data_IF_386307615372
#
_entry.id   IF_386307615372
#
_cell.length_a   1.000
_cell.length_b   1.000
_cell.length_c   1.000
_cell.angle_alpha   90.00
_cell.angle_beta   90.00
_cell.angle_gamma   90.00
#
_symmetry.space_group_name_H-M   'P 1'
#
loop_
_entity.id
_entity.type
_entity.pdbx_description
1 polymer ?
#
# COMPACT_ATOMS: atom_id res chain seq x y z
N UNK A 1 -19.79 -4.14 1.18
CA UNK A 1 -19.21 -4.74 1.91
C UNK A 1 -18.47 -3.82 2.57
N UNK A 2 -18.27 -3.29 3.81
CA UNK A 2 -17.65 -2.05 3.93
C UNK A 2 -16.48 -2.93 5.20
N UNK A 3 -15.92 -3.97 5.02
CA UNK A 3 -15.38 -4.47 6.16
C UNK A 3 -13.30 -4.32 5.73
N UNK A 4 -12.29 -3.82 6.51
CA UNK A 4 -11.13 -3.77 6.12
C UNK A 4 -10.36 -4.75 6.88
N UNK A 5 -9.16 -4.84 6.29
CA UNK A 5 -8.27 -6.02 6.64
C UNK A 5 -8.19 -7.21 6.12
N UNK A 6 -7.97 -7.98 7.23
CA UNK A 6 -8.01 -9.74 7.34
C UNK A 6 -9.32 -9.66 7.28
N UNK A 7 -9.48 -10.84 5.79
CA UNK A 7 -11.39 -11.24 5.79
C UNK A 7 -12.04 -10.27 4.91
N UNK A 8 -12.19 -8.95 5.06
CA UNK A 8 -12.54 -7.75 4.49
C UNK A 8 -11.56 -7.54 3.62
N UNK A 9 -10.74 -7.29 3.17
CA UNK A 9 -9.96 -7.58 2.06
C UNK A 9 -9.47 -8.35 0.74
N UNK A 10 -8.91 -9.52 1.38
CA UNK A 10 -8.06 -10.31 1.03
C UNK A 10 -8.74 -11.37 0.29
N UNK A 11 -10.09 -11.42 -0.13
CA UNK A 11 -11.11 -12.27 -0.89
C UNK A 11 -11.67 -13.00 0.21
N UNK A 12 -11.49 -13.10 1.17
CA UNK A 12 -12.09 -13.94 2.28
C UNK A 12 -13.56 -14.11 2.06
N UNK A 13 -14.02 -12.91 2.61
CA UNK A 13 -15.72 -13.12 2.24
C UNK A 13 -15.73 -13.10 1.35
N UNK A 14 -15.67 -12.95 0.29
CA UNK A 14 -16.08 -13.33 -1.57
C UNK A 14 -16.09 -14.50 -1.48
N UNK A 15 -15.34 -15.24 -0.77
CA UNK A 15 -15.25 -16.69 -1.28
C UNK A 15 -16.39 -17.32 -0.03
N UNK A 16 -16.77 -17.05 0.68
CA UNK A 16 -17.98 -17.21 1.48
C UNK A 16 -19.08 -16.87 0.84
N UNK A 17 -19.09 -15.45 0.33
CA UNK A 17 -20.42 -14.68 -0.43
C UNK A 17 -20.89 -15.52 -1.69
N UNK A 18 -19.62 -16.14 -2.18
CA UNK A 18 -19.49 -16.93 -3.12
C UNK A 18 -20.15 -18.87 -2.98
N UNK A 19 -19.75 -19.09 -2.04
CA UNK A 19 -20.02 -20.34 -1.71
C UNK A 19 -21.70 -20.45 -1.67
N UNK A 20 -22.49 -19.55 -0.73
CA UNK A 20 -23.85 -19.58 -0.29
C UNK A 20 -24.66 -18.58 -1.64
N UNK A 21 -23.97 -18.67 -2.75
CA UNK A 21 -24.55 -17.79 -4.00
C UNK A 21 -25.11 -15.94 -3.79
N UNK A 22 -24.47 -15.45 -2.89
CA UNK A 22 -24.49 -14.25 -2.66
C UNK A 22 -24.00 -13.30 -3.73
N UNK A 23 -24.58 -12.65 -4.32
CA UNK A 23 -23.99 -11.40 -5.33
C UNK A 23 -23.55 -10.66 -4.41
N UNK A 24 -22.11 -10.23 -4.69
CA UNK A 24 -21.32 -8.84 -4.56
C UNK A 24 -20.71 -7.92 -5.84
N UNK A 25 -20.47 -6.63 -5.32
CA UNK A 25 -20.05 -5.71 -5.67
C UNK A 25 -18.61 -5.61 -6.12
N UNK A 26 -18.11 -5.85 -5.09
CA UNK A 26 -16.62 -5.99 -5.33
C UNK A 26 -15.62 -6.58 -6.15
N UNK A 27 -14.92 -6.18 -6.30
CA UNK A 27 -13.51 -7.27 -7.16
C UNK A 27 -13.67 -8.54 -6.86
N UNK A 28 -12.99 -10.13 -7.76
CA UNK A 28 -13.28 -11.33 -7.13
C UNK A 28 -12.07 -11.64 -6.02
N UNK A 29 -12.51 -12.94 -5.83
CA UNK A 29 -11.75 -13.44 -4.76
C UNK A 29 -10.17 -13.79 -4.95
N UNK A 30 -9.23 -13.33 -6.36
CA UNK A 30 -7.85 -13.76 -6.77
C UNK A 30 -7.76 -12.33 -6.53
N UNK A 31 -8.31 -11.36 -7.11
CA UNK A 31 -7.80 -10.07 -7.61
C UNK A 31 -7.55 -9.34 -6.14
N UNK A 32 -8.60 -9.83 -4.95
CA UNK A 32 -8.76 -9.17 -3.73
C UNK A 32 -7.66 -10.12 -2.70
N UNK A 33 -7.18 -11.47 -3.29
CA UNK A 33 -6.18 -11.84 -2.47
C UNK A 33 -4.78 -11.09 -3.06
N UNK A 34 -4.75 -10.73 -4.33
CA UNK A 34 -3.22 -10.29 -4.95
C UNK A 34 -3.10 -8.80 -4.62
N UNK A 35 -4.57 -8.03 -4.44
CA UNK A 35 -4.46 -6.70 -4.08
C UNK A 35 -3.78 -6.16 -2.62
N UNK A 36 -4.27 -6.95 -1.64
CA UNK A 36 -4.09 -7.28 -0.63
C UNK A 36 -2.53 -8.13 0.14
N UNK A 37 -1.75 -8.34 -0.64
CA UNK A 37 -0.33 -9.14 -0.90
C UNK A 37 0.27 -8.39 -1.71
N UNK A 38 1.32 -6.94 -1.08
CA UNK A 38 2.10 -6.14 -1.44
C UNK A 38 2.96 -6.55 -2.53
N UNK A 39 3.96 -7.13 -1.94
CA UNK A 39 4.74 -7.86 -3.15
C UNK A 39 4.37 -8.62 -4.04
N UNK A 40 3.51 -9.46 -3.85
CA UNK A 40 2.75 -10.24 -5.09
C UNK A 40 2.10 -9.03 -6.23
N UNK A 41 1.16 -8.16 -5.48
CA UNK A 41 0.60 -6.82 -6.17
C UNK A 41 1.86 -6.27 -7.45
N UNK A 42 3.35 -6.02 -7.03
CA UNK A 42 4.16 -5.57 -7.05
C UNK A 42 5.05 -6.19 -8.35
N UNK A 43 4.81 -7.43 -8.32
CA UNK A 43 5.66 -8.08 -8.95
C UNK A 43 4.14 -8.31 -10.20
N UNK A 44 3.26 -8.37 -10.19
CA UNK A 44 2.22 -8.04 -10.99
C UNK A 44 2.23 -7.07 -12.09
N UNK A 45 2.31 -5.93 -11.22
CA UNK A 45 3.07 -4.44 -11.78
C UNK A 45 3.90 -4.83 -12.28
N UNK A 46 5.09 -4.80 -11.81
CA UNK A 46 6.87 -4.53 -12.90
C UNK A 46 6.01 -6.01 -13.70
N UNK A 47 5.58 -6.77 -13.92
CA UNK A 47 5.60 -7.53 -14.70
C UNK A 47 4.30 -7.42 -16.25
N UNK A 48 4.14 -6.55 -16.03
CA UNK A 48 2.37 -5.71 -16.72
C UNK A 48 3.51 -4.64 -17.26
N UNK A 49 4.73 -3.91 -16.97
CA UNK A 49 5.81 -3.05 -17.46
C UNK A 49 5.34 -1.63 -16.68
N UNK A 50 4.56 -1.64 -15.74
CA UNK A 50 4.42 -0.63 -14.71
C UNK A 50 5.68 -0.51 -14.26
N UNK A 51 5.85 1.50 -13.21
CA UNK A 51 6.74 1.61 -12.43
C UNK A 51 6.09 0.78 -11.09
N UNK A 52 7.30 0.46 -10.38
CA UNK A 52 6.75 0.02 -8.95
C UNK A 52 8.06 0.49 -8.09
N UNK A 53 8.16 1.35 -6.93
CA UNK A 53 9.12 1.42 -6.43
C UNK A 53 10.30 0.05 -6.17
N UNK A 54 11.58 0.09 -5.97
CA UNK A 54 12.14 -1.12 -5.81
C UNK A 54 11.82 -1.79 -4.38
N UNK A 55 12.07 -2.74 -4.21
CA UNK A 55 11.41 -3.86 -3.09
C UNK A 55 11.95 -5.19 -2.49
N UNK A 56 12.25 -4.70 -1.32
CA UNK A 56 12.56 -6.33 -0.72
C UNK A 56 11.83 -7.29 0.23
N UNK A 57 11.39 -8.49 0.22
CA UNK A 57 10.54 -9.20 0.87
C UNK A 57 11.61 -9.89 1.84
N UNK A 58 10.97 -9.39 3.15
CA UNK A 58 12.11 -10.32 4.27
C UNK A 58 11.00 -10.97 4.97
N UNK A 59 11.22 -12.34 5.59
CA UNK A 59 10.65 -12.74 7.02
C UNK A 59 10.83 -11.86 8.31
N UNK A 60 10.04 -11.39 9.25
CA UNK A 60 10.08 -11.05 10.03
C UNK A 60 11.27 -10.99 11.01
N UNK A 61 11.29 -12.39 11.03
CA UNK A 61 12.49 -12.89 12.12
C UNK A 61 13.84 -12.67 10.97
N UNK A 62 13.90 -12.76 9.79
CA UNK A 62 15.06 -12.27 9.25
C UNK A 62 15.84 -10.85 9.64
N UNK A 63 14.75 -9.96 9.83
CA UNK A 63 14.81 -8.44 10.26
C UNK A 63 15.88 -8.00 11.47
N UNK A 64 16.75 -7.78 11.04
CA UNK A 64 18.01 -7.56 11.28
C UNK A 64 18.89 -6.25 11.08
N UNK A 65 19.97 -5.65 12.06
CA UNK A 65 20.66 -4.34 12.03
C UNK A 65 21.40 -4.64 10.39
N UNK A 66 22.19 -5.82 10.34
CA UNK A 66 22.86 -5.91 9.11
C UNK A 66 22.48 -6.03 7.93
N UNK A 67 20.98 -6.43 8.29
CA UNK A 67 20.05 -6.35 6.61
C UNK A 67 19.76 -4.91 6.32
N UNK A 68 19.42 -4.52 7.50
CA UNK A 68 18.94 -2.97 7.29
C UNK A 68 19.78 -2.13 7.04
N UNK A 69 21.12 -2.46 7.17
CA UNK A 69 22.42 -1.82 6.83
C UNK A 69 22.82 -1.85 5.41
N UNK A 70 22.12 -2.92 5.09
CA UNK A 70 22.61 -3.69 3.54
C UNK A 70 21.66 -3.11 2.95
N UNK A 71 20.38 -2.69 3.09
CA UNK A 71 19.18 -2.32 2.44
C UNK A 71 19.25 -0.88 2.34
N UNK A 72 19.72 -0.39 3.53
CA UNK A 72 19.60 1.53 3.51
C UNK A 72 20.53 2.29 2.56
N UNK A 73 22.01 1.27 2.31
CA UNK A 73 22.65 1.34 1.30
C UNK A 73 22.32 1.31 0.34
N UNK A 74 21.69 0.21 -0.48
CA UNK A 74 20.69 0.60 -1.75
C UNK A 74 19.96 1.42 -1.83
N UNK A 75 18.75 1.80 -0.72
CA UNK A 75 17.39 2.42 -0.84
C UNK A 75 17.84 3.85 -0.89
N UNK A 76 18.89 4.42 0.18
CA UNK A 76 18.81 5.70 0.99
C UNK A 76 17.99 6.02 2.13
N UNK A 77 16.63 6.21 1.42
CA UNK A 77 15.33 6.01 1.77
C UNK A 77 14.15 5.39 1.59
N UNK A 78 13.48 4.59 2.97
CA UNK A 78 12.78 3.61 2.63
C UNK A 78 11.37 3.55 3.48
N UNK A 79 10.67 2.91 3.28
CA UNK A 79 9.66 2.27 3.95
C UNK A 79 9.20 0.76 4.11
N UNK A 80 9.05 0.58 5.47
CA UNK A 80 8.74 -0.54 6.06
C UNK A 80 7.09 -0.96 6.46
N UNK A 81 6.76 -2.40 6.09
CA UNK A 81 5.61 -2.14 5.80
C UNK A 81 5.10 -3.85 6.33
N UNK A 82 4.06 -4.43 6.61
CA UNK A 82 3.38 -5.41 6.50
C UNK A 82 3.53 -5.69 5.11
N UNK A 83 3.65 -7.19 4.74
CA UNK A 83 3.34 -7.53 3.44
C UNK A 83 2.02 -8.01 3.40
N UNK A 84 1.51 -8.34 4.16
CA UNK A 84 -0.09 -8.46 3.92
C UNK A 84 -0.87 -7.74 5.35
N UNK A 85 -1.66 -6.52 5.03
CA UNK A 85 -1.96 -6.01 5.91
C UNK A 85 -2.52 -4.36 5.34
N UNK A 86 -3.45 -4.04 6.04
CA UNK A 86 -4.11 -2.76 5.61
C UNK A 86 -4.66 -1.61 6.69
N UNK A 87 -4.94 -0.38 6.50
CA UNK A 87 -5.18 0.62 6.80
C UNK A 87 -3.87 1.70 7.47
N UNK A 88 -2.81 1.47 6.71
CA UNK A 88 -1.30 1.90 7.36
C UNK A 88 -0.75 1.47 8.55
N UNK A 89 -1.47 0.39 9.17
CA UNK A 89 -0.67 -0.50 10.50
C UNK A 89 0.83 -0.87 10.54
N UNK A 90 1.69 -0.59 10.95
CA UNK A 90 3.18 -1.44 11.40
C UNK A 90 3.90 -0.79 10.20
N UNK A 91 3.38 0.81 9.79
CA UNK A 91 4.22 1.62 8.73
C UNK A 91 5.82 2.53 9.52
N UNK A 92 6.77 2.27 9.32
CA UNK A 92 7.88 2.93 9.47
C UNK A 92 8.60 3.40 8.31
N UNK A 93 8.66 4.77 8.50
CA UNK A 93 9.47 5.71 7.23
C UNK A 93 10.80 6.18 7.65
N UNK A 94 11.56 5.94 7.21
CA UNK A 94 13.19 6.12 7.11
C UNK A 94 13.41 7.02 6.02
N UNK A 95 13.86 8.31 6.22
CA UNK A 95 13.94 9.45 5.59
C UNK A 95 15.51 10.01 5.71
N UNK A 96 16.02 9.55 7.56
CA UNK A 96 17.31 10.21 7.75
C UNK A 96 17.68 9.17 8.59
N UNK A 97 19.37 9.68 8.97
CA UNK A 97 20.01 8.82 9.89
C UNK A 97 19.19 8.81 11.02
N UNK A 98 18.95 9.96 12.11
CA UNK A 98 18.30 9.76 12.96
C UNK A 98 16.89 8.57 13.16
N UNK A 99 16.19 8.98 12.10
CA UNK A 99 15.06 7.71 11.96
C UNK A 99 15.61 6.12 12.04
N UNK A 100 16.20 6.25 11.09
CA UNK A 100 17.48 4.85 11.03
C UNK A 100 17.96 4.40 12.73
N UNK A 101 18.74 5.09 13.12
CA UNK A 101 19.11 4.88 14.13
C UNK A 101 18.32 4.39 15.60
N UNK A 102 17.04 4.93 15.44
CA UNK A 102 15.86 4.67 16.16
C UNK A 102 15.14 3.64 15.84
N UNK A 103 15.02 3.46 14.42
CA UNK A 103 15.20 1.68 14.21
C UNK A 103 15.57 0.87 14.87
N UNK A 104 17.07 1.26 14.74
CA UNK A 104 17.77 0.04 14.80
C UNK A 104 17.85 -0.52 16.56
N UNK A 105 18.00 0.92 17.44
CA UNK A 105 17.84 0.79 18.63
C UNK A 105 16.27 0.19 19.02
N UNK A 106 15.95 0.15 18.57
CA UNK A 106 14.09 -0.50 18.79
C UNK A 106 13.89 -1.45 17.98
N UNK A 107 14.42 -2.63 17.43
CA UNK A 107 14.33 -2.92 16.30
C UNK A 107 13.65 -4.42 17.01
N UNK A 108 13.64 -4.84 18.27
CA UNK A 108 12.79 -6.08 18.76
C UNK A 108 11.50 -5.50 19.30
N UNK A 109 11.80 -4.46 19.73
CA UNK A 109 9.69 -3.60 20.04
C UNK A 109 9.48 -3.70 18.52
N UNK A 110 9.82 -2.92 17.28
CA UNK A 110 8.95 -3.29 16.37
C UNK A 110 8.86 -4.45 15.41
N UNK A 111 9.69 -5.87 16.38
CA UNK A 111 9.18 -6.95 15.53
C UNK A 111 8.12 -7.47 16.63
N UNK A 112 8.20 -7.24 17.51
CA UNK A 112 6.61 -7.70 18.69
C UNK A 112 5.69 -6.79 18.41
N UNK A 113 5.43 -5.90 17.66
CA UNK A 113 4.28 -4.65 17.37
C UNK A 113 4.16 -5.80 16.00
N UNK A 114 5.03 -5.93 15.46
CA UNK A 114 4.81 -6.89 13.96
C UNK A 114 4.09 -8.31 14.15
N UNK A 115 4.22 -9.03 15.16
CA UNK A 115 4.36 -10.63 15.87
C UNK A 115 3.32 -11.02 15.19
N UNK A 116 2.41 -10.76 14.51
CA UNK A 116 0.68 -11.04 13.83
C UNK A 116 1.64 -11.61 12.03
N UNK A 117 2.84 -10.85 11.68
CA UNK A 117 2.75 -10.49 10.80
C UNK A 117 4.58 -11.37 9.99
N UNK A 118 4.19 -12.88 9.29
CA UNK A 118 5.37 -13.64 8.96
C UNK A 118 6.19 -12.69 8.20
N UNK A 119 5.82 -11.72 7.15
CA UNK A 119 6.62 -11.02 6.33
C UNK A 119 6.55 -9.84 6.39
N UNK A 120 7.57 -8.86 6.01
CA UNK A 120 7.01 -7.33 5.43
C UNK A 120 8.30 -6.76 4.42
N UNK A 121 6.96 -5.84 3.79
CA UNK A 121 8.13 -4.97 2.68
C UNK A 121 8.93 -4.26 3.06
N UNK A 122 10.03 -4.38 2.41
CA UNK A 122 10.60 -2.76 2.69
C UNK A 122 11.31 -2.20 1.46
N UNK A 123 10.44 -1.06 1.22
CA UNK A 123 10.49 -0.68 -0.42
C UNK A 123 11.21 1.11 -0.51
N UNK A 124 11.65 1.09 -1.49
CA UNK A 124 12.07 2.61 -1.59
C UNK A 124 11.03 3.89 -1.26
N UNK A 125 11.42 4.73 -0.37
CA UNK A 125 10.41 6.11 -0.25
C UNK A 125 10.36 6.84 -1.33
N UNK A 126 9.23 7.20 -1.87
CA UNK A 126 9.25 8.21 -2.93
C UNK A 126 8.30 9.00 -2.51
N UNK A 127 9.46 10.23 -2.75
CA UNK A 127 8.60 11.80 -2.08
C UNK A 127 7.65 11.65 -3.56
N UNK A 128 6.84 13.06 -3.54
CA UNK A 128 5.45 13.39 -4.17
C UNK A 128 3.92 13.62 -3.72
N UNK A 129 3.02 13.91 -4.50
CA UNK A 129 1.96 13.94 -4.45
C UNK A 129 1.41 12.46 -4.45
N UNK A 130 0.72 12.26 -3.07
CA UNK A 130 -0.50 10.87 -3.16
C UNK A 130 -1.60 11.24 -4.10
N UNK A 131 -1.51 10.12 -5.01
CA UNK A 131 -2.73 10.44 -5.95
C UNK A 131 -3.52 8.80 -5.80
N UNK A 132 -4.61 8.83 -5.82
CA UNK A 132 -5.68 7.75 -6.41
C UNK A 132 -6.57 7.97 -7.22
N UNK A 133 -6.80 6.50 -8.15
CA UNK A 133 -7.85 6.88 -9.16
C UNK A 133 -8.86 6.23 -9.11
N UNK A 134 -9.85 6.22 -8.72
CA UNK A 134 -11.16 5.14 -8.78
C UNK A 134 -11.27 4.58 -10.15
N UNK A 135 -11.93 3.19 -10.35
CA UNK A 135 -11.87 2.44 -11.53
C UNK A 135 -13.03 2.00 -11.50
N UNK A 136 -14.35 1.86 -12.34
CA UNK A 136 -15.28 0.80 -12.52
C UNK A 136 -15.48 0.06 -13.73
N UNK A 137 -16.26 -0.94 -13.38
CA UNK A 137 -16.24 -2.01 -14.86
C UNK A 137 -17.71 -1.67 -15.61
N UNK A 138 -17.70 -1.32 -16.38
CA UNK A 138 -19.09 -1.36 -16.81
C UNK A 138 -19.06 -1.85 -18.38
N UNK A 139 -19.85 -2.34 -18.86
CA UNK A 139 -19.91 -3.16 -19.74
C UNK A 139 -18.98 -3.89 -20.18
N UNK A 140 -18.05 -4.46 -19.64
CA UNK A 140 -17.36 -5.78 -19.48
C UNK A 140 -15.84 -4.42 -19.61
N UNK A 141 -15.78 -3.56 -19.98
CA UNK A 141 -15.02 -2.23 -19.61
C UNK A 141 -14.45 -1.62 -18.62
N UNK A 142 -13.06 -1.55 -18.16
CA UNK A 142 -12.73 -0.56 -17.36
C UNK A 142 -12.61 0.83 -17.57
N UNK A 143 -13.28 1.66 -16.36
CA UNK A 143 -13.12 2.93 -16.99
C UNK A 143 -12.19 3.92 -16.08
N UNK A 144 -11.95 4.78 -16.47
CA UNK A 144 -11.00 5.32 -14.90
C UNK A 144 -11.96 6.68 -14.74
N UNK A 145 -12.54 7.16 -13.76
CA UNK A 145 -13.19 8.04 -13.30
C UNK A 145 -12.90 9.69 -12.92
N UNK A 146 -12.09 9.50 -11.99
CA UNK A 146 -11.27 11.02 -11.34
C UNK A 146 -9.98 10.46 -10.77
N UNK A 147 -9.31 11.26 -11.38
CA UNK A 147 -7.78 11.48 -10.00
C UNK A 147 -7.99 12.38 -9.14
N UNK A 148 -8.19 12.28 -7.96
CA UNK A 148 -7.85 12.35 -6.33
C UNK A 148 -6.65 12.83 -6.03
N UNK A 149 -6.25 13.67 -5.94
CA UNK A 149 -5.06 14.05 -4.44
C UNK A 149 -5.56 13.63 -3.09
N UNK A 150 -4.59 13.27 -2.08
CA UNK A 150 -4.68 13.05 -0.87
C UNK A 150 -3.40 13.89 -0.36
N UNK A 151 -4.37 14.37 0.92
CA UNK A 151 -3.53 15.30 1.21
C UNK A 151 -3.48 15.43 2.79
N UNK A 152 -2.46 14.63 3.69
CA UNK A 152 -2.25 14.53 5.17
C UNK A 152 -1.51 15.67 5.57
N UNK A 153 -2.33 15.98 7.00
CA UNK A 153 -1.79 16.65 7.88
C UNK A 153 -0.37 16.35 8.40
N UNK A 154 -0.15 15.11 8.27
CA UNK A 154 0.88 14.62 8.95
C UNK A 154 1.65 14.37 7.83
N UNK A 155 3.08 14.23 7.47
CA UNK A 155 3.60 13.77 6.14
C UNK A 155 3.56 12.41 5.46
N UNK A 156 2.75 11.78 6.16
CA UNK A 156 2.01 10.79 5.20
C UNK A 156 0.67 10.00 5.83
N UNK A 157 0.09 9.88 4.89
CA UNK A 157 -1.62 9.23 5.54
C UNK A 157 -1.39 7.65 6.19
N UNK A 158 -1.27 8.11 7.39
CA UNK A 158 -1.53 7.42 8.51
C UNK A 158 -2.77 6.77 9.22
N UNK A 159 -3.00 5.98 9.91
CA UNK A 159 -4.04 5.30 10.23
C UNK A 159 -5.20 6.46 11.20
N UNK A 160 -4.51 7.43 11.70
CA UNK A 160 -4.47 8.18 12.10
C UNK A 160 -5.10 9.63 11.34
N UNK A 161 -4.65 9.44 10.12
CA UNK A 161 -5.06 10.60 9.10
C UNK A 161 -6.30 9.72 8.22
N UNK A 162 -6.47 8.45 8.29
CA UNK A 162 -7.75 7.89 7.50
C UNK A 162 -8.85 8.10 8.42
N UNK A 163 -8.57 8.08 9.59
CA UNK A 163 -9.78 7.59 10.78
C UNK A 163 -10.03 8.95 11.23
N UNK A 164 -9.75 10.12 11.45
CA UNK A 164 -9.72 11.07 12.02
C UNK A 164 -10.36 12.34 11.27
N UNK A 165 -11.45 12.37 11.65
CA UNK A 165 -11.62 13.94 11.08
C UNK A 165 -11.06 14.98 10.98
N UNK A 166 -10.72 15.78 9.78
CA UNK A 166 -10.10 16.97 9.48
C UNK A 166 -8.39 16.75 9.15
N UNK A 167 -7.64 15.13 9.38
CA UNK A 167 -6.48 14.53 9.24
C UNK A 167 -6.11 14.19 8.00
N UNK A 168 -6.97 14.35 6.95
CA UNK A 168 -6.60 14.47 5.70
C UNK A 168 -8.06 14.85 4.20
N UNK A 169 -7.23 15.95 3.78
CA UNK A 169 -8.27 16.36 2.57
C UNK A 169 -8.19 15.54 1.11
N UNK A 170 -9.45 15.29 0.74
CA UNK A 170 -9.21 14.44 -0.66
C UNK A 170 -9.88 15.78 -1.94
N UNK A 171 -8.95 15.86 -2.50
CA UNK A 171 -9.20 17.22 -3.37
C UNK A 171 -9.30 16.56 -5.02
N UNK A 172 -10.60 16.64 -5.49
CA UNK A 172 -10.92 16.33 -6.84
C UNK A 172 -11.48 17.13 -7.57
N UNK A 173 -11.16 17.85 -8.66
CA UNK A 173 -10.21 16.94 -8.99
C UNK A 173 -8.50 17.49 -8.83
N UNK A 174 -7.60 16.81 -8.57
CA UNK A 174 -6.79 16.37 -8.60
C UNK A 174 -5.32 17.87 -8.89
N UNK A 175 -4.80 18.38 -8.04
CA UNK A 175 -4.43 19.74 -8.24
C UNK A 175 -2.68 19.26 -9.27
N UNK A 176 -2.89 18.48 -10.33
CA UNK A 176 -1.49 18.26 -11.14
C UNK A 176 -1.68 18.44 -12.64
N UNK A 177 -0.43 18.67 -13.18
CA UNK A 177 -0.93 19.20 -14.86
C UNK A 177 -1.57 18.78 -15.40
N UNK A 178 -2.11 18.82 -16.78
CA UNK A 178 -3.27 18.12 -17.55
C UNK A 178 -2.71 16.70 -18.10
N UNK A 179 -1.28 17.01 -18.15
CA UNK A 179 -0.61 15.74 -18.65
C UNK A 179 0.11 14.83 -17.74
N UNK A 180 -0.09 14.85 -16.52
CA UNK A 180 -0.13 13.95 -15.29
C UNK A 180 -1.52 13.50 -15.02
N UNK A 181 -2.50 14.32 -14.66
CA UNK A 181 -3.51 13.44 -15.26
C UNK A 181 -4.30 12.77 -16.03
N UNK A 182 -4.18 13.42 -17.05
CA UNK A 182 -4.26 11.93 -18.04
C UNK A 182 -3.60 11.17 -18.29
N UNK A 183 -2.57 11.06 -17.94
CA UNK A 183 -1.44 9.71 -17.72
C UNK A 183 -1.80 8.63 -16.34
N UNK A 184 -2.11 9.54 -15.35
CA UNK A 184 -2.75 8.45 -13.92
C UNK A 184 -4.14 8.15 -14.98
N UNK A 185 -4.84 8.91 -15.21
CA UNK A 185 -6.22 7.97 -16.10
C UNK A 185 -5.65 6.90 -16.38
N UNK A 186 -4.57 6.67 -17.75
CA UNK A 186 -4.29 5.90 -18.69
C UNK A 186 -3.63 4.78 -17.56
N UNK A 187 -2.90 5.15 -16.70
CA UNK A 187 -2.22 3.96 -15.72
C UNK A 187 -2.93 3.06 -14.92
N UNK A 188 -4.22 3.46 -14.72
CA UNK A 188 -5.31 3.22 -13.34
C UNK A 188 -6.41 2.22 -14.33
N UNK A 189 -5.98 2.13 -15.80
CA UNK A 189 -6.79 0.92 -16.68
C UNK A 189 -5.85 -0.04 -17.27
N UNK A 190 -5.05 -0.07 -17.49
CA UNK A 190 -3.92 -0.64 -17.90
C UNK A 190 -3.46 -1.99 -16.72
#
# INVERSE_FOLDING_TARGET
KALHGPWGEDGQTQKILKKNKIPFSHSNIKSSNLCFNKSASKREIIKNKLMSPKFYLLNINDLNEKKLITIKSKLKKFVIKPNRSGSSFGIKIIKNQKEFDNLISNIEEFKKELNNHKEILIEEYISGKELTVSTIKLDKKIHALAVTEIKSKNNFFDYKAKYSKGYAKHILPAKVTKINYSNCLKLAIK
#
